data_IF_411951345694
#
_entry.id   IF_411951345694
#
_cell.length_a   1.000
_cell.length_b   1.000
_cell.length_c   1.000
_cell.angle_alpha   90.00
_cell.angle_beta   90.00
_cell.angle_gamma   90.00
#
_symmetry.space_group_name_H-M   'P 1'
#
loop_
_entity.id
_entity.type
_entity.pdbx_description
1 polymer ?
#
# COMPACT_ATOMS: atom_id res chain seq x y z
N UNK A 1 12.72 -7.62 -7.59
CA UNK A 1 12.01 -6.50 -8.04
C UNK A 1 10.69 -6.92 -8.49
N UNK A 2 9.90 -5.79 -8.52
CA UNK A 2 8.53 -5.98 -8.74
C UNK A 2 7.96 -5.90 -10.28
N UNK A 3 8.14 -6.79 -11.10
CA UNK A 3 7.91 -7.34 -12.22
C UNK A 3 6.45 -8.10 -12.11
N UNK A 4 5.81 -8.32 -13.34
CA UNK A 4 4.63 -8.75 -13.33
C UNK A 4 4.64 -9.85 -13.06
N UNK A 5 5.77 -11.01 -13.70
CA UNK A 5 5.99 -12.31 -13.48
C UNK A 5 6.28 -12.37 -11.70
N UNK A 6 7.15 -11.76 -11.23
CA UNK A 6 7.33 -12.08 -10.04
C UNK A 6 6.23 -11.65 -8.91
N UNK A 7 5.49 -10.52 -9.17
CA UNK A 7 4.16 -10.44 -8.36
C UNK A 7 2.80 -11.46 -8.44
N UNK A 8 2.85 -12.17 -9.55
CA UNK A 8 2.36 -13.34 -9.81
C UNK A 8 2.52 -14.55 -8.92
N UNK A 9 3.80 -14.98 -8.95
CA UNK A 9 4.85 -15.86 -8.55
C UNK A 9 4.48 -15.53 -6.68
N UNK A 10 4.68 -14.04 -7.03
CA UNK A 10 4.67 -14.83 -5.08
C UNK A 10 3.14 -14.24 -4.37
N UNK A 11 2.15 -14.23 -5.36
CA UNK A 11 0.71 -14.41 -4.95
C UNK A 11 0.34 -16.37 -5.14
N UNK A 12 0.63 -16.50 -6.35
CA UNK A 12 1.14 -18.18 -5.83
C UNK A 12 1.47 -18.72 -4.49
N UNK A 13 2.69 -18.29 -4.34
CA UNK A 13 3.31 -18.63 -3.16
C UNK A 13 2.36 -18.34 -1.64
N UNK A 14 2.06 -16.81 -1.72
CA UNK A 14 1.12 -16.47 -0.22
C UNK A 14 0.06 -17.61 -0.56
N UNK A 15 -0.91 -17.71 -1.67
CA UNK A 15 -1.95 -19.00 -1.90
C UNK A 15 -1.47 -19.95 -1.35
N UNK A 16 -0.11 -21.03 -1.23
CA UNK A 16 0.35 -21.68 -0.67
C UNK A 16 0.31 -21.93 0.57
N UNK A 17 1.00 -20.93 1.17
CA UNK A 17 1.43 -20.48 2.82
C UNK A 17 -0.09 -20.69 3.29
N UNK A 18 -1.54 -20.10 2.95
CA UNK A 18 -2.29 -19.63 3.12
C UNK A 18 -3.45 -21.08 3.35
N UNK A 19 -2.74 -21.77 2.36
CA UNK A 19 -3.42 -23.44 2.72
C UNK A 19 -2.59 -23.73 3.65
N UNK A 20 -1.49 -24.05 4.28
CA UNK A 20 -1.07 -24.82 4.68
C UNK A 20 -1.15 -23.91 6.08
N UNK A 21 -1.93 -22.69 6.49
CA UNK A 21 -2.21 -22.95 7.80
C UNK A 21 -3.42 -21.73 7.84
N UNK A 22 -4.84 -22.75 8.18
CA UNK A 22 -6.02 -22.40 8.20
C UNK A 22 -6.27 -21.18 8.67
N UNK A 23 -5.56 -20.84 9.70
CA UNK A 23 -5.71 -19.67 10.77
C UNK A 23 -4.81 -18.30 10.06
N UNK A 24 -4.34 -18.57 9.02
CA UNK A 24 -3.28 -17.93 8.81
C UNK A 24 -4.22 -16.34 8.38
N UNK A 25 -3.76 -15.02 8.64
CA UNK A 25 -3.88 -13.94 8.33
C UNK A 25 -2.69 -13.34 7.21
N UNK A 26 -3.53 -13.00 6.24
CA UNK A 26 -2.75 -12.83 4.89
C UNK A 26 -2.75 -10.82 4.67
N UNK A 27 -1.50 -10.06 4.35
CA UNK A 27 -1.86 -8.85 4.15
C UNK A 27 -0.93 -8.42 2.96
N UNK A 28 -1.77 -7.79 1.88
CA UNK A 28 -1.51 -7.29 0.56
C UNK A 28 -1.31 -5.77 0.56
N UNK A 29 0.13 -5.71 0.56
CA UNK A 29 0.16 -4.05 0.17
C UNK A 29 1.01 -4.07 -1.35
N UNK A 30 0.14 -3.49 -1.86
CA UNK A 30 0.33 -3.03 -3.35
C UNK A 30 0.83 -0.93 -3.16
N UNK A 31 1.76 -0.64 -3.65
CA UNK A 31 1.97 1.11 -3.75
C UNK A 31 2.72 1.00 -5.22
N UNK A 32 1.93 1.94 -5.84
CA UNK A 32 2.74 2.07 -7.06
C UNK A 32 1.68 2.57 -8.13
N UNK A 33 1.71 2.81 -9.58
CA UNK A 33 1.00 3.54 -10.74
C UNK A 33 -0.24 1.89 -11.02
N UNK A 34 -1.61 2.83 -11.38
CA UNK A 34 -1.89 2.30 -12.38
C UNK A 34 -2.60 2.72 -13.66
N UNK A 35 -3.08 2.18 -14.76
CA UNK A 35 -2.91 2.78 -15.92
C UNK A 35 -4.99 2.29 -16.49
N UNK A 36 -5.42 2.78 -16.59
CA UNK A 36 -6.66 2.64 -17.51
C UNK A 36 -6.56 2.90 -18.86
N UNK A 37 -6.77 1.93 -19.39
CA UNK A 37 -6.78 1.61 -21.33
C UNK A 37 -8.09 2.07 -21.61
N UNK A 38 -8.07 3.42 -21.97
CA UNK A 38 -10.29 4.14 -22.05
C UNK A 38 -10.52 3.67 -23.57
N UNK A 39 -9.64 2.77 -24.41
CA UNK A 39 -9.85 1.86 -25.50
C UNK A 39 -10.88 0.78 -25.43
N UNK A 40 -10.34 0.12 -24.32
CA UNK A 40 -10.78 -1.26 -23.40
C UNK A 40 -11.23 -1.03 -22.34
N UNK A 41 -11.06 -0.37 -21.60
CA UNK A 41 -11.94 -0.26 -20.20
C UNK A 41 -10.80 -0.69 -19.37
N UNK A 42 -9.81 -1.88 -19.39
CA UNK A 42 -9.19 -2.76 -18.60
C UNK A 42 -8.04 -1.19 -18.18
N UNK A 43 -8.05 -1.64 -16.81
CA UNK A 43 -6.88 -1.14 -15.57
C UNK A 43 -5.53 -2.20 -15.29
N UNK A 44 -4.51 -1.25 -15.28
CA UNK A 44 -3.20 -2.01 -15.11
C UNK A 44 -2.74 -1.19 -14.34
N UNK A 45 -2.27 -2.65 -13.22
CA UNK A 45 -1.46 -2.03 -12.00
C UNK A 45 -0.09 -2.32 -12.73
N UNK A 46 1.04 -1.37 -12.45
CA UNK A 46 1.75 -0.58 -13.35
C UNK A 46 3.58 -1.32 -12.83
N UNK A 47 4.26 -2.59 -13.21
CA UNK A 47 5.51 -2.95 -12.76
C UNK A 47 6.54 -2.13 -12.75
N UNK A 48 7.19 -2.33 -12.20
CA UNK A 48 8.91 -1.81 -12.42
C UNK A 48 9.37 -1.94 -13.72
N UNK A 49 9.20 -3.00 -14.40
CA UNK A 49 9.58 -3.20 -15.86
C UNK A 49 8.61 -3.43 -16.79
N UNK A 50 7.81 -2.03 -16.81
CA UNK A 50 6.70 -1.99 -17.73
C UNK A 50 7.54 -1.53 -19.01
N UNK A 51 6.93 -1.91 -20.14
CA UNK A 51 7.59 -1.69 -21.61
C UNK A 51 6.24 -0.01 -21.97
N UNK A 52 6.51 0.74 -22.14
CA UNK A 52 5.72 2.14 -22.45
C UNK A 52 4.67 1.95 -23.83
N UNK A 53 5.58 1.03 -24.89
CA UNK A 53 5.20 0.89 -26.14
C UNK A 53 4.17 -0.46 -26.22
N UNK A 54 4.40 -1.50 -25.03
CA UNK A 54 3.51 -2.86 -25.18
C UNK A 54 3.08 -3.18 -23.58
N UNK A 55 1.95 -2.14 -23.28
CA UNK A 55 1.42 -1.95 -22.06
C UNK A 55 0.61 -3.20 -21.59
N UNK A 56 0.23 -3.90 -23.14
CA UNK A 56 -0.81 -5.11 -22.68
C UNK A 56 0.12 -5.96 -22.24
N UNK A 57 1.21 -6.47 -22.90
CA UNK A 57 2.22 -7.36 -22.30
C UNK A 57 3.01 -7.34 -21.07
N UNK A 58 3.36 -6.44 -20.55
CA UNK A 58 4.35 -6.04 -19.97
C UNK A 58 3.63 -5.20 -18.38
N UNK A 59 2.79 -4.90 -18.50
CA UNK A 59 1.68 -4.04 -17.35
C UNK A 59 0.98 -5.42 -16.42
N UNK A 60 0.38 -5.53 -15.59
CA UNK A 60 0.02 -6.50 -14.41
C UNK A 60 -1.47 -6.02 -14.63
N UNK A 61 -2.57 -6.77 -15.70
CA UNK A 61 -4.25 -6.71 -15.47
C UNK A 61 -4.40 -6.50 -14.23
N UNK A 62 -5.69 -5.83 -13.78
CA UNK A 62 -5.89 -5.52 -12.34
C UNK A 62 -7.14 -6.86 -12.17
N UNK A 63 -7.66 -7.53 -13.33
CA UNK A 63 -8.19 -8.20 -13.20
C UNK A 63 -7.92 -9.40 -12.95
N UNK A 64 -5.89 -9.40 -13.61
CA UNK A 64 -5.23 -10.86 -13.10
C UNK A 64 -4.44 -11.13 -11.75
N UNK A 65 -4.51 -9.68 -11.02
CA UNK A 65 -4.44 -9.34 -9.73
C UNK A 65 -4.89 -10.04 -8.63
N UNK A 66 -6.74 -9.84 -9.24
CA UNK A 66 -8.20 -9.72 -7.98
C UNK A 66 -8.13 -11.05 -8.36
N UNK A 67 -8.13 -12.24 -9.65
CA UNK A 67 -8.08 -13.29 -9.21
C UNK A 67 -7.07 -14.05 -8.83
N UNK A 68 -5.84 -13.67 -8.75
CA UNK A 68 -4.70 -14.52 -7.82
C UNK A 68 -4.85 -14.03 -6.33
N UNK A 69 -5.74 -12.69 -6.05
CA UNK A 69 -5.83 -12.78 -4.42
C UNK A 69 -7.30 -13.25 -4.02
N UNK A 70 -8.36 -13.23 -5.28
CA UNK A 70 -9.49 -14.32 -4.92
C UNK A 70 -9.02 -16.06 -3.97
N UNK A 71 -8.06 -16.70 -5.15
CA UNK A 71 -7.27 -17.43 -5.27
C UNK A 71 -6.84 -18.24 -3.76
N UNK A 72 -6.45 -17.57 -2.72
CA UNK A 72 -5.90 -16.88 -1.59
C UNK A 72 -7.01 -17.83 -0.72
N UNK A 73 -7.00 -19.02 0.24
CA UNK A 73 -7.47 -19.29 0.80
C UNK A 73 -7.54 -18.88 2.30
N UNK A 74 -7.27 -17.93 2.56
CA UNK A 74 -7.37 -17.28 4.15
C UNK A 74 -8.34 -16.91 4.39
N UNK A 75 -8.62 -17.40 5.36
CA UNK A 75 -9.39 -16.94 6.49
C UNK A 75 -9.88 -15.42 6.77
N UNK A 76 -8.80 -14.61 6.80
CA UNK A 76 -8.15 -13.18 7.27
C UNK A 76 -7.34 -12.73 5.71
N UNK A 77 -8.13 -11.64 5.41
CA UNK A 77 -7.24 -11.09 3.98
C UNK A 77 -7.49 -9.28 3.92
N UNK A 78 -6.48 -8.77 4.27
CA UNK A 78 -6.34 -7.20 3.85
C UNK A 78 -5.52 -7.10 2.72
N UNK A 79 -6.15 -6.18 1.87
CA UNK A 79 -5.85 -5.78 0.48
C UNK A 79 -5.81 -4.41 1.00
N UNK A 80 -4.71 -4.02 0.94
CA UNK A 80 -4.21 -2.33 0.52
C UNK A 80 -3.15 -1.76 -0.55
N UNK A 81 -4.21 -0.97 -1.08
CA UNK A 81 -3.71 -0.24 -2.46
C UNK A 81 -3.73 1.18 -2.26
N UNK A 82 -1.94 1.50 -2.20
CA UNK A 82 -1.59 2.27 -1.99
C UNK A 82 -0.91 3.33 -3.70
N UNK A 83 -2.13 3.64 -4.27
CA UNK A 83 -1.72 3.54 -5.83
C UNK A 83 -2.05 5.54 -5.99
N UNK A 84 -1.45 6.42 -6.10
CA UNK A 84 -1.39 7.79 -6.27
C UNK A 84 -2.19 7.85 -7.91
N UNK A 85 -3.41 8.87 -8.10
CA UNK A 85 -3.22 9.57 -9.23
C UNK A 85 -2.35 9.96 -9.91
N UNK A 86 -1.77 9.89 -10.98
CA UNK A 86 -0.42 10.82 -11.54
C UNK A 86 -1.15 12.05 -12.37
N UNK A 87 -2.16 12.63 -12.29
CA UNK A 87 -2.74 13.57 -12.92
C UNK A 87 -2.02 15.01 -12.21
N UNK A 88 -0.61 15.00 -12.10
CA UNK A 88 0.49 15.87 -12.13
C UNK A 88 1.29 15.62 -13.04
N UNK A 89 1.38 14.36 -13.70
CA UNK A 89 2.52 14.20 -14.98
C UNK A 89 1.49 14.51 -16.28
N UNK A 90 0.67 14.56 -16.20
CA UNK A 90 -0.45 14.53 -17.76
C UNK A 90 -0.44 15.95 -18.32
N UNK A 91 -0.01 17.17 -17.75
CA UNK A 91 0.27 18.44 -17.65
C UNK A 91 1.42 18.77 -18.54
N UNK A 92 1.94 18.21 -19.59
CA UNK A 92 3.05 18.33 -20.48
C UNK A 92 2.45 18.65 -21.90
N UNK A 93 1.07 18.91 -22.21
CA UNK A 93 0.95 19.44 -23.54
C UNK A 93 -0.03 21.13 -23.30
N UNK A 94 0.65 21.32 -24.14
CA UNK A 94 0.34 23.44 -24.63
C UNK A 94 0.05 24.89 -23.41
N UNK A 95 0.76 24.59 -22.71
CA UNK A 95 0.52 25.90 -22.24
C UNK A 95 1.73 26.52 -21.92
N UNK A 96 1.79 27.49 -22.16
CA UNK A 96 3.20 28.49 -22.18
C UNK A 96 3.47 28.54 -20.45
N UNK A 97 4.68 28.38 -20.22
CA UNK A 97 4.95 28.52 -19.00
C UNK A 97 4.77 29.93 -18.12
N UNK A 98 3.92 30.06 -17.64
CA UNK A 98 3.73 30.78 -16.51
C UNK A 98 4.07 30.40 -15.48
N UNK A 99 5.18 30.58 -14.61
CA UNK A 99 5.39 29.95 -13.20
C UNK A 99 4.78 30.39 -12.15
N UNK A 100 3.50 28.97 -12.08
CA UNK A 100 2.93 28.95 -10.96
C UNK A 100 4.11 27.45 -10.15
N UNK A 101 4.75 28.86 -9.99
CA UNK A 101 5.66 27.81 -8.46
C UNK A 101 4.91 27.14 -7.40
N UNK A 102 4.24 25.87 -7.82
CA UNK A 102 3.72 24.99 -6.71
C UNK A 102 4.79 24.78 -5.72
N UNK A 103 4.81 24.93 -4.37
CA UNK A 103 6.17 24.74 -3.50
C UNK A 103 6.29 23.24 -3.07
N UNK A 104 5.28 22.32 -3.12
CA UNK A 104 5.02 21.27 -2.21
C UNK A 104 5.64 20.26 -3.53
N UNK A 105 5.72 19.02 -2.95
CA UNK A 105 6.68 17.62 -3.93
C UNK A 105 5.31 17.47 -5.44
N UNK A 106 6.28 17.24 -6.38
CA UNK A 106 5.56 16.41 -7.53
C UNK A 106 5.04 15.10 -6.87
N UNK A 107 4.17 14.52 -7.75
CA UNK A 107 3.42 13.24 -8.10
C UNK A 107 4.96 12.43 -8.63
N UNK A 108 5.18 11.44 -7.39
CA UNK A 108 6.74 10.80 -8.06
C UNK A 108 7.29 11.00 -9.18
N UNK A 109 8.74 11.49 -8.79
CA UNK A 109 9.93 12.00 -9.73
C UNK A 109 10.27 10.49 -10.31
N UNK A 110 9.75 9.48 -10.43
CA UNK A 110 9.69 8.09 -11.63
C UNK A 110 10.10 8.42 -13.05
N UNK A 111 10.62 8.31 -13.68
CA UNK A 111 11.01 8.78 -15.11
C UNK A 111 9.16 9.15 -15.53
N UNK A 112 9.08 10.31 -16.71
CA UNK A 112 8.31 10.73 -17.19
C UNK A 112 7.57 9.45 -18.48
N UNK A 113 7.20 8.56 -18.04
CA UNK A 113 6.40 7.58 -19.01
C UNK A 113 5.45 8.37 -20.02
N UNK A 114 6.06 8.55 -21.10
CA UNK A 114 4.80 9.08 -22.40
C UNK A 114 4.39 8.17 -22.32
N UNK A 115 2.80 7.97 -21.97
CA UNK A 115 1.50 7.27 -22.45
C UNK A 115 1.51 7.31 -23.38
N UNK A 116 1.00 6.12 -24.03
CA UNK A 116 0.03 6.06 -25.33
C UNK A 116 -1.49 7.26 -25.02
N UNK A 117 -2.03 7.91 -25.79
CA UNK A 117 -3.06 8.64 -25.58
C UNK A 117 -3.82 8.56 -25.27
N UNK A 118 -4.42 6.88 -25.19
CA UNK A 118 -5.87 6.13 -25.10
C UNK A 118 -5.42 5.68 -23.27
N UNK A 119 -4.30 6.15 -22.26
CA UNK A 119 -4.08 5.63 -21.15
C UNK A 119 -4.08 6.67 -20.31
N UNK A 120 -4.86 6.52 -19.38
CA UNK A 120 -5.12 7.36 -18.21
C UNK A 120 -4.72 6.78 -17.02
N UNK A 121 -3.89 7.93 -16.19
CA UNK A 121 -3.53 7.81 -14.85
C UNK A 121 -4.67 8.05 -14.06
N UNK A 122 -5.34 6.88 -13.07
CA UNK A 122 -6.44 6.88 -12.32
C UNK A 122 -6.45 6.19 -11.10
N UNK A 123 -7.30 6.11 -10.38
CA UNK A 123 -7.09 5.24 -9.32
C UNK A 123 -7.65 3.94 -9.98
N UNK A 124 -7.28 2.83 -8.93
CA UNK A 124 -8.29 1.79 -8.92
C UNK A 124 -9.88 1.80 -9.35
N UNK A 125 -10.48 1.04 -10.00
CA UNK A 125 -12.40 1.07 -10.32
C UNK A 125 -12.95 0.92 -9.36
N UNK A 126 -13.93 1.37 -8.97
CA UNK A 126 -14.72 0.92 -7.68
C UNK A 126 -15.45 -0.85 -7.77
N UNK A 127 -15.71 -1.43 -9.17
CA UNK A 127 -15.68 -2.47 -9.83
C UNK A 127 -14.80 -3.50 -9.08
N UNK A 128 -13.32 -3.21 -9.07
CA UNK A 128 -12.33 -3.98 -8.60
C UNK A 128 -12.31 -4.21 -7.36
N UNK A 129 -12.64 -3.10 -6.18
CA UNK A 129 -12.29 -3.14 -4.84
C UNK A 129 -13.78 -3.96 -4.78
N UNK A 130 -14.69 -4.01 -5.19
CA UNK A 130 -16.06 -4.52 -5.03
C UNK A 130 -15.73 -5.86 -5.13
N UNK A 131 -15.06 -6.65 -6.40
CA UNK A 131 -14.19 -7.92 -6.50
C UNK A 131 -13.49 -8.47 -5.54
N UNK A 132 -12.67 -7.65 -5.20
CA UNK A 132 -11.48 -8.17 -4.13
C UNK A 132 -12.64 -8.17 -2.61
N UNK A 133 -13.59 -7.72 -2.45
CA UNK A 133 -14.21 -7.92 -0.87
C UNK A 133 -15.03 -8.91 -1.05
N UNK A 134 -15.02 -9.82 -2.07
CA UNK A 134 -16.01 -10.62 -2.38
C UNK A 134 -15.24 -12.11 -1.47
N UNK A 135 -16.58 -12.59 -0.42
CA UNK A 135 -15.90 -13.49 0.31
C UNK A 135 -16.01 -13.07 2.00
N UNK A 136 -16.22 -14.11 2.88
CA UNK A 136 -15.55 -13.96 4.09
C UNK A 136 -14.53 -13.54 4.80
N UNK A 137 -14.20 -12.76 5.69
CA UNK A 137 -12.86 -12.08 6.49
C UNK A 137 -12.22 -11.49 5.35
N UNK A 138 -12.77 -10.58 4.61
CA UNK A 138 -11.89 -9.85 3.42
C UNK A 138 -12.23 -8.23 3.90
N UNK A 139 -11.26 -7.15 3.85
CA UNK A 139 -10.66 -6.06 4.10
C UNK A 139 -10.27 -5.77 2.65
N UNK A 140 -10.40 -4.47 2.35
CA UNK A 140 -9.60 -3.73 1.09
C UNK A 140 -9.90 -2.37 1.53
N UNK A 141 -8.56 -1.60 1.63
CA UNK A 141 -8.19 -0.25 2.22
C UNK A 141 -7.33 0.47 0.77
N UNK A 142 -7.84 1.71 0.52
CA UNK A 142 -6.82 2.49 -0.71
C UNK A 142 -7.03 3.63 0.28
N UNK A 143 -5.95 4.18 -0.24
CA UNK A 143 -4.69 5.27 0.11
C UNK A 143 -5.31 6.81 0.22
N UNK A 144 -6.65 6.71 -0.59
CA UNK A 144 -7.33 8.10 -1.37
C UNK A 144 -8.92 7.31 -2.11
N UNK A 145 -9.75 8.37 -2.18
CA UNK A 145 -10.54 8.32 -3.03
C UNK A 145 -10.26 8.45 -4.46
N UNK A 146 -11.72 8.02 -5.08
CA UNK A 146 -11.14 7.67 -6.53
C UNK A 146 -10.80 9.22 -6.92
N UNK A 147 -11.29 10.23 -6.43
CA UNK A 147 -11.39 11.48 -6.96
C UNK A 147 -10.38 12.49 -6.25
N UNK A 148 -9.58 11.70 -5.72
CA UNK A 148 -8.33 12.31 -4.79
C UNK A 148 -7.28 12.02 -5.07
N UNK A 149 -5.67 12.56 -4.94
CA UNK A 149 -4.70 12.02 -5.34
C UNK A 149 -3.96 11.33 -3.64
N UNK A 150 -3.46 10.18 -4.20
CA UNK A 150 -2.42 9.71 -2.54
C UNK A 150 -0.97 10.17 -2.86
N UNK A 151 -0.74 11.18 -2.21
CA UNK A 151 0.61 12.18 -1.36
C UNK A 151 2.03 11.43 -1.55
N UNK A 152 3.21 11.86 -1.92
CA UNK A 152 3.79 11.75 -0.98
C UNK A 152 4.49 12.54 -0.11
N UNK A 153 5.22 12.31 0.59
CA UNK A 153 5.81 13.56 1.93
C UNK A 153 6.43 14.44 1.30
N UNK A 154 7.06 15.68 2.23
CA UNK A 154 7.64 16.25 1.16
C UNK A 154 8.79 15.94 1.45
N UNK A 155 9.53 14.77 2.22
CA UNK A 155 10.84 14.60 2.51
C UNK A 155 11.55 13.21 1.25
N UNK A 156 10.32 13.00 0.41
CA UNK A 156 10.26 11.92 -0.51
C UNK A 156 10.58 10.67 -0.36
N UNK A 157 10.21 10.40 1.15
CA UNK A 157 10.88 8.69 1.19
C UNK A 157 9.65 7.80 1.34
N UNK A 158 8.59 8.52 1.16
CA UNK A 158 7.61 7.81 1.38
C UNK A 158 5.71 8.19 1.31
N UNK A 159 5.24 7.68 0.52
CA UNK A 159 3.50 8.14 0.99
C UNK A 159 3.09 8.48 2.28
N UNK A 160 2.26 9.55 2.36
CA UNK A 160 1.51 9.80 3.83
C UNK A 160 1.13 8.46 4.15
N UNK A 161 0.07 7.47 3.34
CA UNK A 161 -0.73 6.69 3.50
C UNK A 161 0.50 5.77 3.91
N UNK A 162 1.74 5.79 3.46
CA UNK A 162 2.40 4.41 3.98
C UNK A 162 3.25 4.79 5.33
N UNK A 163 3.36 5.77 5.52
CA UNK A 163 4.10 6.80 6.69
C UNK A 163 2.67 6.19 8.26
N UNK A 164 1.71 7.12 7.55
CA UNK A 164 0.97 6.52 8.68
C UNK A 164 0.18 5.41 9.09
N UNK A 165 0.44 4.49 7.79
CA UNK A 165 0.04 3.01 7.78
C UNK A 165 1.13 2.57 8.51
N UNK A 166 2.20 2.22 8.59
CA UNK A 166 3.27 2.06 9.58
C UNK A 166 3.43 2.37 11.10
N UNK A 167 2.88 3.82 11.20
CA UNK A 167 2.56 4.68 12.50
C UNK A 167 1.65 3.11 13.12
N UNK A 168 0.48 3.31 12.75
CA UNK A 168 -0.36 2.07 12.69
C UNK A 168 -0.15 0.58 13.49
N UNK A 169 0.60 0.37 12.24
CA UNK A 169 1.29 -0.90 12.72
C UNK A 169 2.22 -1.35 13.88
N UNK A 170 2.63 -0.33 14.60
CA UNK A 170 3.46 0.01 15.54
C UNK A 170 2.78 0.20 16.68
N UNK A 171 1.35 0.63 16.53
CA UNK A 171 0.49 0.28 17.72
C UNK A 171 0.34 1.81 18.07
N UNK A 172 0.33 2.64 17.02
CA UNK A 172 -0.15 4.10 17.01
C UNK A 172 -1.55 4.13 17.61
N UNK A 173 -2.14 3.57 16.94
CA UNK A 173 -3.78 3.07 17.39
C UNK A 173 -4.24 2.64 18.49
N UNK A 174 -3.44 1.73 19.34
CA UNK A 174 -3.65 0.85 20.25
C UNK A 174 -3.48 1.27 21.34
N UNK A 175 -3.96 0.74 22.51
CA UNK A 175 -4.53 0.93 23.85
C UNK A 175 -3.24 0.25 24.77
N UNK A 176 -2.55 0.76 25.65
CA UNK A 176 -1.99 0.08 26.73
C UNK A 176 -2.60 -1.30 27.04
N UNK A 177 -1.65 -2.30 27.17
CA UNK A 177 -2.00 -3.61 27.08
C UNK A 177 -2.77 -4.49 26.14
N UNK A 178 -3.12 -3.84 24.76
CA UNK A 178 -3.49 -4.35 23.97
C UNK A 178 -2.00 -5.65 23.04
N UNK A 179 -2.41 -6.31 22.65
CA UNK A 179 -1.79 -7.49 21.95
C UNK A 179 -1.42 -7.29 20.57
N UNK A 180 -2.08 -7.04 20.05
CA UNK A 180 -2.22 -7.30 18.06
C UNK A 180 -2.92 -5.66 18.03
N UNK A 181 -2.71 -5.43 16.66
CA UNK A 181 -3.19 -4.29 15.27
C UNK A 181 -3.83 -4.94 14.85
N UNK A 182 -5.39 -4.52 14.96
CA UNK A 182 -6.38 -4.72 14.62
C UNK A 182 -7.00 -4.28 13.13
N UNK A 183 -7.46 -4.50 12.12
CA UNK A 183 -8.32 -3.91 10.85
C UNK A 183 -8.78 -2.63 11.61
N UNK A 184 -9.57 -1.99 12.56
CA UNK A 184 -9.91 -1.33 13.24
C UNK A 184 -9.28 -0.40 13.69
N UNK A 185 -8.13 -0.86 14.35
CA UNK A 185 -6.85 0.10 14.28
C UNK A 185 -6.48 0.80 13.23
N UNK A 186 -6.07 -0.03 12.61
CA UNK A 186 -5.09 0.60 11.22
C UNK A 186 -6.20 1.42 10.74
N UNK A 187 -7.63 1.43 10.49
CA UNK A 187 -8.65 2.07 10.00
C UNK A 187 -8.94 3.25 10.46
N UNK A 188 -9.00 3.40 12.23
CA UNK A 188 -9.30 4.72 12.95
C UNK A 188 -7.92 5.15 12.72
N UNK A 189 -6.72 5.08 12.82
CA UNK A 189 -6.00 6.13 12.69
C UNK A 189 -5.12 5.99 11.31
N UNK A 190 -4.88 5.67 9.88
CA UNK A 190 -4.94 6.01 8.60
C UNK A 190 -6.10 6.89 8.33
N UNK A 191 -7.38 6.44 8.48
CA UNK A 191 -8.64 7.78 8.52
C UNK A 191 -8.88 8.56 9.16
N UNK A 192 -7.74 9.41 10.55
CA UNK A 192 -7.67 10.62 10.62
C UNK A 192 -6.58 11.01 10.36
N UNK A 193 -5.28 10.55 10.67
CA UNK A 193 -3.76 11.10 10.16
C UNK A 193 -3.38 11.88 8.81
N UNK A 194 -4.10 10.52 7.89
CA UNK A 194 -3.84 10.82 6.50
C UNK A 194 -4.45 12.33 5.76
N UNK A 195 -5.85 12.62 6.02
CA UNK A 195 -5.94 13.71 5.78
C UNK A 195 -5.64 14.65 6.49
N UNK A 196 -5.02 14.56 7.89
CA UNK A 196 -4.37 15.85 8.67
C UNK A 196 -3.09 16.22 7.80
N UNK A 197 -2.03 15.31 7.35
CA UNK A 197 -0.86 15.19 7.42
C UNK A 197 -0.97 15.35 5.86
N UNK A 198 -1.89 15.00 4.80
CA UNK A 198 -2.23 16.01 3.76
C UNK A 198 -2.59 17.37 3.49
N UNK A 199 -3.30 17.78 4.28
CA UNK A 199 -3.29 19.27 4.84
C UNK A 199 -2.34 20.14 5.19
N UNK A 200 -1.84 19.46 6.01
CA UNK A 200 -0.60 19.79 6.61
C UNK A 200 0.99 20.24 5.93
N UNK A 201 0.77 19.12 5.41
CA UNK A 201 2.49 19.00 4.51
C UNK A 201 2.23 19.04 3.20
N UNK A 202 1.34 18.91 2.47
CA UNK A 202 0.61 18.94 0.85
C UNK A 202 0.03 20.19 0.63
N UNK A 203 -1.18 20.56 1.09
CA UNK A 203 -1.75 21.47 1.46
C UNK A 203 -3.26 21.14 0.12
N UNK A 204 -3.07 19.87 0.29
CA UNK A 204 -3.96 19.08 -0.30
C UNK A 204 -4.76 18.25 0.17
N UNK A 205 -5.78 17.70 0.09
CA UNK A 205 -6.63 16.24 0.17
C UNK A 205 -6.28 15.11 -0.18
N UNK A 206 -6.91 14.14 0.62
CA UNK A 206 -6.18 13.08 0.70
C UNK A 206 -7.14 12.08 1.92
N UNK A 207 -8.03 11.49 1.43
CA UNK A 207 -8.92 10.56 2.35
C UNK A 207 -9.29 9.05 2.08
N UNK A 208 -8.35 8.38 3.06
CA UNK A 208 -8.63 6.89 2.55
C UNK A 208 -9.66 6.44 2.44
N UNK A 209 -9.78 5.67 1.59
CA UNK A 209 -11.47 4.26 1.79
C UNK A 209 -11.40 3.30 2.34
N UNK A 210 -12.23 2.57 2.83
CA UNK A 210 -11.97 1.26 3.48
C UNK A 210 -13.51 0.73 3.17
N UNK A 211 -13.07 -0.42 2.63
CA UNK A 211 -14.29 -1.76 2.36
C UNK A 211 -13.95 -2.53 3.22
N UNK A 212 -15.12 -3.37 3.65
CA UNK A 212 -15.07 -4.39 4.63
C UNK A 212 -16.55 -4.90 4.72
N UNK A 213 -16.09 -6.22 4.55
CA UNK A 213 -17.30 -7.06 5.01
C UNK A 213 -17.38 -8.04 5.64
N UNK A 214 -16.71 -8.09 7.06
CA UNK A 214 -16.01 -8.63 8.28
C UNK A 214 -16.11 -8.22 9.66
N UNK A 215 -16.12 -9.08 10.41
CA UNK A 215 -15.50 -8.96 11.54
C UNK A 215 -14.55 -8.30 11.35
N UNK A 216 -13.85 -7.83 12.75
CA UNK A 216 -12.65 -6.98 12.94
C UNK A 216 -11.72 -8.37 13.24
N UNK A 217 -10.46 -8.43 12.52
CA UNK A 217 -9.53 -9.59 13.04
C UNK A 217 -8.14 -8.80 13.28
N UNK A 218 -6.93 -9.34 14.02
CA UNK A 218 -5.64 -9.26 14.12
C UNK A 218 -5.24 -9.25 12.60
N UNK A 219 -4.13 -7.78 12.62
CA UNK A 219 -3.00 -8.21 11.35
C UNK A 219 -1.40 -7.93 11.42
N UNK A 220 -1.42 -8.44 12.92
CA UNK A 220 -0.14 -8.14 13.30
C UNK A 220 0.31 -7.88 14.81
N UNK A 221 1.32 -9.03 15.60
CA UNK A 221 1.50 -8.49 16.67
C UNK A 221 2.27 -7.65 17.37
N UNK A 222 1.87 -6.89 18.59
CA UNK A 222 2.31 -5.81 18.58
C UNK A 222 3.52 -6.50 19.26
N UNK A 223 5.04 -5.23 19.00
CA UNK A 223 6.08 -5.63 19.57
C UNK A 223 6.53 -6.86 19.05
N UNK A 224 6.29 -7.95 18.29
CA UNK A 224 6.59 -9.13 18.27
C UNK A 224 6.02 -10.45 19.37
N UNK A 225 4.76 -9.40 19.86
CA UNK A 225 3.80 -10.19 20.60
C UNK A 225 4.33 -9.68 22.49
N UNK A 226 5.06 -8.65 22.39
CA UNK A 226 4.91 -8.22 23.91
C UNK A 226 3.99 -7.36 24.28
N UNK A 227 3.02 -7.19 22.57
CA UNK A 227 1.56 -6.01 23.66
C UNK A 227 2.54 -4.14 23.65
N UNK A 228 1.34 -3.75 23.48
CA UNK A 228 1.71 -2.42 24.25
C UNK A 228 1.95 -2.41 25.45
N UNK A 229 3.11 -1.47 25.41
CA UNK A 229 3.41 -1.20 27.12
C UNK A 229 2.55 0.04 27.70
N UNK A 230 2.27 -0.33 29.27
CA UNK A 230 1.50 0.79 30.27
C UNK A 230 1.19 2.11 29.68
N UNK A 231 2.52 2.74 29.79
CA UNK A 231 2.88 4.22 29.18
C UNK A 231 2.07 4.29 27.58
N UNK A 232 1.87 3.45 26.88
CA UNK A 232 0.89 3.18 25.39
C UNK A 232 2.29 3.91 24.27
N UNK A 233 1.50 4.63 23.23
CA UNK A 233 1.96 4.77 22.25
C UNK A 233 3.58 5.89 22.36
N UNK A 234 3.39 6.93 23.42
CA UNK A 234 4.42 7.19 23.81
C UNK A 234 5.73 7.20 24.35
N UNK A 235 5.10 5.58 24.83
CA UNK A 235 6.78 5.31 24.99
C UNK A 235 7.96 4.54 24.04
N UNK A 236 6.82 3.96 22.94
CA UNK A 236 7.40 3.30 21.71
C UNK A 236 7.68 4.80 20.64
N UNK A 237 7.10 5.51 20.49
CA UNK A 237 7.12 6.23 19.17
C UNK A 237 8.20 6.39 18.69
N UNK A 238 9.18 7.20 19.21
CA UNK A 238 10.63 7.36 18.96
C UNK A 238 11.05 6.37 18.64
N UNK A 239 11.07 5.03 19.02
CA UNK A 239 11.97 3.97 18.66
C UNK A 239 10.82 3.26 16.94
N UNK A 240 9.61 3.69 17.07
CA UNK A 240 8.98 3.18 16.56
C UNK A 240 9.02 4.47 14.78
N UNK A 241 8.82 5.87 14.99
CA UNK A 241 9.58 6.54 14.35
C UNK A 241 11.58 6.25 13.52
N UNK A 242 12.10 5.71 14.18
CA UNK A 242 12.87 5.53 13.45
C UNK A 242 13.11 4.33 13.27
N UNK A 243 12.68 3.38 13.44
CA UNK A 243 12.18 2.14 12.51
C UNK A 243 11.69 2.53 11.23
N UNK A 244 11.00 3.18 10.91
CA UNK A 244 10.45 3.85 10.19
C UNK A 244 11.16 4.26 9.12
N UNK A 245 11.69 5.22 9.71
CA UNK A 245 12.89 6.36 8.19
C UNK A 245 14.06 5.32 8.00
N UNK A 246 14.22 4.27 8.94
CA UNK A 246 14.97 3.16 8.49
C UNK A 246 14.22 2.28 7.13
N UNK A 247 13.56 2.31 7.33
CA UNK A 247 12.47 1.50 5.88
C UNK A 247 12.89 2.44 4.85
N UNK A 248 12.85 3.57 4.22
CA UNK A 248 12.91 4.61 3.46
C UNK A 248 14.11 4.63 2.46
N UNK A 249 15.41 4.03 3.56
CA UNK A 249 16.54 4.02 3.10
C UNK A 249 17.05 3.15 2.33
N UNK A 250 16.03 1.75 2.74
CA UNK A 250 16.44 0.50 2.22
C UNK A 250 15.36 0.43 0.81
N UNK A 251 14.70 1.03 0.54
CA UNK A 251 14.06 1.38 -0.66
C UNK A 251 15.02 2.21 -1.95
N UNK A 252 15.89 3.27 -1.28
CA UNK A 252 16.82 3.82 -2.33
C UNK A 252 18.10 2.76 -3.00
N UNK A 253 18.14 2.25 -2.20
CA UNK A 253 19.57 1.23 -2.52
C UNK A 253 18.83 -0.37 -3.68
N UNK A 254 18.93 0.22 -4.89
CA UNK A 254 18.22 -1.15 -5.78
C UNK A 254 19.68 -1.95 -5.33
N UNK A 255 19.21 -3.32 -4.44
CA UNK A 255 19.80 -4.70 -4.80
C UNK A 255 19.11 -5.76 -3.67
N UNK A 256 18.40 -6.12 -3.50
CA UNK A 256 18.09 -7.28 -2.74
C UNK A 256 18.11 -7.11 -1.22
N UNK A 257 16.76 -6.83 -0.45
CA UNK A 257 17.17 -6.29 0.56
C UNK A 257 15.91 -6.57 1.46
N UNK A 258 16.16 -7.86 2.22
CA UNK A 258 14.81 -8.22 3.38
C UNK A 258 14.82 -7.15 4.46
N UNK A 259 14.14 -6.73 4.70
CA UNK A 259 14.15 -6.28 6.20
C UNK A 259 12.58 -6.88 6.99
N UNK A 260 13.00 -7.88 8.29
CA UNK A 260 12.98 -8.03 9.50
C UNK A 260 12.29 -6.63 10.18
N UNK A 261 10.79 -6.54 10.58
CA UNK A 261 10.60 -5.81 11.59
C UNK A 261 10.77 -6.82 12.91
N UNK A 262 11.71 -7.20 13.30
CA UNK A 262 11.75 -8.08 14.11
C UNK A 262 11.73 -7.75 15.39
N UNK A 263 10.86 -8.12 16.09
CA UNK A 263 10.53 -7.68 17.98
C UNK A 263 10.34 -9.19 18.62
N UNK A 264 10.57 -10.28 18.61
CA UNK A 264 10.66 -11.37 19.22
C UNK A 264 9.08 -11.93 18.59
N UNK A 265 9.40 -13.52 17.94
CA UNK A 265 8.25 -14.63 17.40
C UNK A 265 7.06 -13.94 16.58
N UNK A 266 7.55 -12.45 16.03
CA UNK A 266 7.18 -12.34 14.61
C UNK A 266 7.63 -11.67 13.73
N UNK A 267 8.05 -11.92 12.37
CA UNK A 267 8.31 -11.41 11.36
C UNK A 267 7.51 -10.39 10.68
N UNK A 268 7.48 -9.52 10.48
CA UNK A 268 6.91 -8.52 9.01
C UNK A 268 7.82 -8.04 8.46
N UNK A 269 8.24 -8.85 7.35
CA UNK A 269 9.13 -9.22 5.97
C UNK A 269 8.36 -7.88 4.91
N UNK A 270 8.73 -6.16 5.31
CA UNK A 270 8.40 -5.50 4.48
C UNK A 270 9.44 -5.21 2.96
N UNK A 271 9.23 -5.92 2.21
CA UNK A 271 10.24 -5.30 1.12
C UNK A 271 9.96 -4.15 0.41
N UNK A 272 11.13 -3.15 0.12
CA UNK A 272 10.71 -2.43 -0.93
C UNK A 272 10.10 -2.62 -2.38
N UNK A 273 9.33 -3.75 -2.72
CA UNK A 273 8.45 -4.40 -3.73
C UNK A 273 7.15 -4.76 -3.64
N UNK A 274 6.78 -3.90 -2.80
CA UNK A 274 5.07 -4.81 -2.29
C UNK A 274 4.79 -6.08 -1.50
N UNK A 275 6.04 -6.80 -1.06
CA UNK A 275 5.69 -7.86 -0.06
C UNK A 275 5.47 -7.74 0.80
N UNK A 276 4.43 -8.38 1.45
CA UNK A 276 4.32 -8.88 2.87
C UNK A 276 4.44 -10.27 2.92
N UNK A 277 5.70 -10.40 3.37
CA UNK A 277 5.47 -12.09 3.59
C UNK A 277 5.37 -11.84 5.39
N UNK A 278 4.58 -13.20 5.58
CA UNK A 278 4.37 -13.48 7.16
C UNK A 278 4.39 -15.21 7.13
N UNK A 279 5.29 -15.47 7.95
CA UNK A 279 5.83 -16.67 8.12
C UNK A 279 5.75 -17.09 9.74
N UNK A 280 4.59 -17.44 10.38
CA UNK A 280 5.36 -19.31 11.24
C UNK A 280 5.22 -19.10 12.38
N UNK A 281 4.24 -19.72 13.63
CA UNK A 281 4.46 -19.97 14.99
C UNK A 281 5.32 -20.97 14.92
N UNK A 282 6.06 -20.54 16.11
CA UNK A 282 6.70 -21.86 17.02
C UNK A 282 6.09 -21.19 18.34
#
# INVERSE_FOLDING_TARGET
MATKESILSHLNWLQQQAAADSEATVLVYYSGHGWLDNATGKYYLIPHDVEPFDIPNSALPADTFTEALRQIPAQRLLVIIDSCHAAGMATAKNTPVETRQQPYGHPSAGASLRLPNNFLPTALPKELIDKLKQGTGRAVFTSSTGEQQSWIRPDGKMSIYTFHFLEALQGAANQPGDQVVTVSNLMNYVGKTVPDSAKQLCQAEQTPFFDFATEDFPVALLHGGKGMPQQGWDEVKAEAQERISQISNVSVEGNQSQMNLSGGSTNININAAGDISNVGIS
#
